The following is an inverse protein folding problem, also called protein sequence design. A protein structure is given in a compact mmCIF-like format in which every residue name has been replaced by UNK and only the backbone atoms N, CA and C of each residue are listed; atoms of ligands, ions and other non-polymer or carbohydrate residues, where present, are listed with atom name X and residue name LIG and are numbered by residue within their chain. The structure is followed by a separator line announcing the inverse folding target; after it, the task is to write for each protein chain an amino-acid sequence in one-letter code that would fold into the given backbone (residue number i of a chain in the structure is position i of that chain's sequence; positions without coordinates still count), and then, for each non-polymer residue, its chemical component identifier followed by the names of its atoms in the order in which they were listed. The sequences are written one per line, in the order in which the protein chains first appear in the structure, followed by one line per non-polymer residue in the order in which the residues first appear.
data_IF_580933143140
#
_entry.id   IF_580933143140
#
_cell.length_a   1.000
_cell.length_b   1.000
_cell.length_c   1.000
_cell.angle_alpha   90.00
_cell.angle_beta   90.00
_cell.angle_gamma   90.00
#
_symmetry.space_group_name_H-M   'P 1'
#
loop_
_entity.id
_entity.type
_entity.pdbx_description
1 polymer ?
#
# COMPACT_ATOMS: atom_id res chain seq x y z
N UNK A 1 11.16 -22.02 0.21
CA UNK A 1 12.26 -22.16 -0.59
C UNK A 1 12.06 -21.59 -1.54
N UNK A 2 13.70 -20.73 -2.28
CA UNK A 2 13.31 -19.75 -3.30
C UNK A 2 13.34 -20.45 -4.85
N UNK A 3 12.67 -19.64 -5.46
CA UNK A 3 13.09 -20.50 -6.99
C UNK A 3 14.43 -20.37 -7.82
N UNK A 4 14.35 -20.53 -8.90
CA UNK A 4 15.54 -19.88 -9.39
C UNK A 4 15.44 -18.47 -10.25
N UNK A 5 16.10 -17.81 -9.59
CA UNK A 5 15.62 -16.27 -10.18
C UNK A 5 17.40 -15.86 -9.77
N UNK A 6 17.63 -14.85 -11.28
CA UNK A 6 18.45 -13.51 -11.03
C UNK A 6 17.94 -12.60 -11.44
N UNK A 7 19.60 -11.91 -10.55
CA UNK A 7 19.56 -10.26 -10.64
C UNK A 7 20.12 -9.79 -12.07
N UNK A 8 19.75 -8.33 -12.39
CA UNK A 8 20.14 -8.06 -13.72
C UNK A 8 21.30 -7.67 -14.29
N UNK A 9 22.07 -8.07 -13.45
CA UNK A 9 23.72 -8.28 -13.44
C UNK A 9 24.17 -9.72 -13.79
N UNK A 10 22.70 -10.65 -13.95
CA UNK A 10 23.25 -11.83 -14.11
C UNK A 10 23.45 -12.43 -12.66
N UNK A 11 23.88 -11.94 -11.58
CA UNK A 11 24.15 -12.64 -10.19
C UNK A 11 22.65 -13.37 -9.67
N UNK A 12 22.79 -15.16 -9.15
CA UNK A 12 21.91 -15.14 -8.22
C UNK A 12 21.14 -14.66 -7.43
N UNK A 13 19.85 -14.29 -7.59
CA UNK A 13 19.10 -14.43 -5.86
C UNK A 13 19.24 -15.19 -5.34
N UNK A 14 19.82 -15.06 -3.92
CA UNK A 14 19.80 -15.70 -2.39
C UNK A 14 18.95 -15.63 -1.44
N UNK A 15 18.99 -16.38 -0.63
CA UNK A 15 18.18 -15.78 0.90
C UNK A 15 19.17 -15.07 1.39
N UNK A 16 20.44 -14.49 1.80
CA UNK A 16 21.34 -13.91 2.36
C UNK A 16 20.54 -12.14 1.67
N UNK A 17 20.17 -12.50 0.40
CA UNK A 17 19.25 -11.03 -0.26
C UNK A 17 18.48 -10.86 0.64
N UNK A 18 16.89 -11.88 0.98
CA UNK A 18 16.44 -11.27 1.51
C UNK A 18 16.58 -10.85 3.28
N UNK A 19 17.63 -11.72 3.91
CA UNK A 19 18.01 -11.36 5.17
C UNK A 19 18.95 -9.96 5.06
N UNK A 20 19.61 -9.59 4.16
CA UNK A 20 20.09 -8.04 4.32
C UNK A 20 18.72 -7.09 3.74
N UNK A 21 17.97 -7.32 3.23
CA UNK A 21 17.11 -6.50 2.78
C UNK A 21 16.36 -6.34 4.27
N UNK A 22 15.74 -7.19 4.56
CA UNK A 22 14.88 -7.31 5.90
C UNK A 22 15.68 -6.14 7.13
N UNK A 23 17.09 -6.82 7.17
CA UNK A 23 17.47 -6.23 8.25
C UNK A 23 17.64 -4.32 7.70
N UNK A 24 18.11 -4.28 6.85
CA UNK A 24 17.86 -2.99 6.31
C UNK A 24 16.07 -2.11 6.61
N UNK A 25 15.24 -2.66 6.64
CA UNK A 25 14.06 -2.35 6.85
C UNK A 25 13.82 -2.38 8.52
N UNK A 26 14.20 -3.11 8.95
CA UNK A 26 13.94 -2.46 10.23
C UNK A 26 14.93 -1.82 11.35
N UNK A 27 16.08 -1.48 10.30
CA UNK A 27 17.33 -0.69 10.98
C UNK A 27 16.70 0.58 11.23
N UNK A 28 16.90 1.09 12.50
CA UNK A 28 16.23 2.48 13.29
C UNK A 28 17.16 3.46 12.35
N UNK A 29 18.19 3.32 11.82
CA UNK A 29 19.61 3.65 11.14
C UNK A 29 18.80 4.68 9.55
N UNK A 30 17.65 3.72 9.13
CA UNK A 30 17.01 4.03 7.32
C UNK A 30 15.78 4.31 7.51
N UNK A 31 15.48 4.76 8.99
CA UNK A 31 13.95 5.51 9.25
C UNK A 31 12.82 4.77 8.31
N UNK A 32 12.82 3.37 7.73
CA UNK A 32 12.24 3.00 6.98
C UNK A 32 10.43 3.25 7.52
N UNK A 33 9.45 3.80 6.75
CA UNK A 33 8.52 4.01 6.98
C UNK A 33 7.77 2.99 7.10
N UNK A 34 7.78 1.54 6.65
CA UNK A 34 7.00 0.23 6.38
C UNK A 34 7.91 -0.64 7.48
N UNK A 35 8.66 -0.33 8.43
CA UNK A 35 9.23 -0.92 8.99
C UNK A 35 8.36 -2.17 10.25
N UNK A 36 7.39 -1.64 10.02
CA UNK A 36 6.70 -1.77 11.04
C UNK A 36 5.63 -3.21 10.38
N UNK A 37 5.90 -3.28 8.95
CA UNK A 37 5.12 -4.45 8.00
C UNK A 37 6.16 -6.05 8.85
N UNK A 38 7.28 -5.78 9.31
CA UNK A 38 8.30 -6.52 9.87
C UNK A 38 7.67 -6.88 10.95
N UNK A 39 7.33 -5.93 12.23
CA UNK A 39 6.90 -6.19 13.60
C UNK A 39 5.23 -5.93 13.90
N UNK A 40 4.89 -5.63 13.59
CA UNK A 40 3.54 -5.35 14.01
C UNK A 40 2.52 -6.72 12.74
N UNK A 41 2.55 -6.59 11.78
CA UNK A 41 2.00 -7.02 10.47
C UNK A 41 2.52 -8.54 10.38
N UNK A 42 4.15 -8.39 10.03
CA UNK A 42 4.51 -10.26 10.09
C UNK A 42 4.86 -10.99 11.07
N UNK A 43 4.85 -10.18 12.61
CA UNK A 43 5.09 -10.81 13.77
C UNK A 43 6.62 -11.52 13.35
N UNK A 44 7.62 -11.20 12.84
CA UNK A 44 9.30 -11.26 13.28
C UNK A 44 9.82 -11.19 14.27
N UNK A 45 10.60 -12.16 14.51
CA UNK A 45 11.04 -12.13 16.05
C UNK A 45 12.30 -11.27 16.25
N UNK A 46 12.00 -10.20 17.00
CA UNK A 46 13.08 -9.54 17.68
C UNK A 46 12.70 -7.54 16.17
N UNK A 47 11.85 -8.05 15.60
CA UNK A 47 12.00 -6.83 15.11
C UNK A 47 11.29 -5.76 15.61
N UNK A 48 10.39 -5.66 16.26
CA UNK A 48 9.93 -4.25 17.56
C UNK A 48 10.84 -4.30 18.14
N UNK A 49 11.81 -4.79 18.65
CA UNK A 49 13.44 -4.21 19.90
C UNK A 49 13.95 -3.53 18.76
N UNK A 50 14.21 -4.07 17.65
CA UNK A 50 15.10 -3.53 16.32
C UNK A 50 15.10 -2.15 16.43
N UNK A 51 13.69 -2.31 15.71
CA UNK A 51 13.09 -0.95 15.61
C UNK A 51 13.18 0.03 16.49
N UNK A 52 13.25 -0.58 17.71
CA UNK A 52 12.89 0.54 18.92
C UNK A 52 14.66 1.08 19.30
N UNK A 53 15.80 0.26 18.31
CA UNK A 53 17.34 0.45 18.96
C UNK A 53 17.76 -0.16 20.24
N UNK A 54 16.78 -1.31 20.75
CA UNK A 54 17.01 -1.92 21.95
C UNK A 54 17.70 -3.16 21.66
N UNK A 55 17.70 -3.99 20.20
CA UNK A 55 18.79 -4.80 19.95
C UNK A 55 19.41 -4.28 18.66
N UNK A 56 20.55 -5.33 18.18
CA UNK A 56 21.24 -5.10 16.93
C UNK A 56 20.53 -5.72 15.72
N UNK A 57 20.43 -5.11 14.51
CA UNK A 57 19.91 -6.00 13.22
C UNK A 57 20.37 -7.38 12.92
N UNK A 58 21.58 -7.77 13.56
CA UNK A 58 21.47 -9.64 12.97
C UNK A 58 20.92 -10.27 13.76
N UNK A 59 20.05 -9.75 15.26
CA UNK A 59 19.22 -10.61 15.72
C UNK A 59 17.44 -10.81 15.24
N UNK A 60 17.35 -10.04 14.12
CA UNK A 60 16.15 -10.40 13.11
C UNK A 60 15.69 -11.52 13.26
N UNK A 61 15.01 -12.33 13.33
CA UNK A 61 14.75 -13.48 13.31
C UNK A 61 14.35 -14.59 11.62
N UNK A 62 15.42 -13.96 11.21
CA UNK A 62 15.52 -14.06 9.46
C UNK A 62 16.67 -14.71 9.28
N UNK A 63 16.83 -16.21 8.55
CA UNK A 63 18.39 -17.12 8.43
C UNK A 63 18.04 -17.43 6.79
N UNK A 64 19.26 -16.88 6.51
CA UNK A 64 20.09 -17.70 5.13
C UNK A 64 20.30 -19.11 5.77
N UNK A 65 19.80 -20.88 6.04
CA UNK A 65 20.17 -21.82 5.63
C UNK A 65 21.01 -22.04 4.44
N UNK A 66 20.56 -21.87 3.66
CA UNK A 66 21.64 -21.85 2.29
C UNK A 66 21.07 -20.66 1.21
N UNK A 67 21.67 -20.98 0.32
CA UNK A 67 21.43 -19.55 -0.67
C UNK A 67 19.83 -19.98 -1.23
N UNK A 68 19.22 -21.12 -1.09
CA UNK A 68 18.09 -21.32 -1.49
C UNK A 68 16.82 -21.43 -0.06
N UNK A 69 17.17 -21.50 0.62
CA UNK A 69 16.27 -21.83 2.14
C UNK A 69 16.50 -20.56 3.27
N UNK A 70 15.37 -19.74 3.04
CA UNK A 70 15.22 -18.83 3.87
C UNK A 70 14.61 -19.22 5.45
N UNK A 71 14.67 -19.40 6.34
CA UNK A 71 13.77 -19.70 7.77
C UNK A 71 13.89 -18.18 8.05
N UNK A 72 12.20 -18.08 8.79
CA UNK A 72 11.68 -17.16 9.06
C UNK A 72 11.26 -17.43 10.54
N UNK A 73 11.30 -16.63 11.80
CA UNK A 73 11.10 -17.26 13.10
C UNK A 73 9.62 -16.07 13.37
N UNK A 74 8.91 -16.19 13.89
CA UNK A 74 7.51 -15.14 14.09
C UNK A 74 7.15 -15.93 15.41
N UNK A 75 6.97 -14.89 16.30
CA UNK A 75 6.34 -14.58 17.66
C UNK A 75 5.03 -15.09 17.91
N UNK A 76 4.09 -14.72 16.68
CA UNK A 76 3.04 -16.36 16.68
C UNK A 76 2.75 -16.37 15.88
N UNK A 77 1.78 -17.20 15.05
CA UNK A 77 1.30 -18.29 14.35
C UNK A 77 0.61 -16.72 13.30
N UNK A 78 1.22 -16.57 11.87
CA UNK A 78 0.26 -15.59 11.45
C UNK A 78 0.17 -16.07 9.57
N UNK A 79 -1.46 -16.26 9.53
CA UNK A 79 -1.76 -17.44 8.58
C UNK A 79 -2.00 -16.57 7.27
N UNK A 80 -1.38 -15.41 6.98
CA UNK A 80 -1.15 -14.22 5.66
C UNK A 80 -0.32 -13.94 5.99
N UNK A 81 0.81 -14.66 6.40
CA UNK A 81 2.42 -14.21 6.25
C UNK A 81 2.88 -14.25 4.71
N UNK A 82 2.64 -15.36 3.98
CA UNK A 82 2.89 -15.17 2.63
C UNK A 82 2.44 -14.28 1.67
N UNK A 83 1.63 -13.95 2.12
CA UNK A 83 0.88 -13.26 1.36
C UNK A 83 1.65 -11.44 1.31
N UNK A 84 2.11 -11.38 2.85
CA UNK A 84 3.11 -9.95 2.79
C UNK A 84 4.45 -10.35 2.00
N UNK A 85 4.59 -11.25 1.10
CA UNK A 85 5.69 -11.09 0.55
C UNK A 85 5.89 -10.10 -0.66
N UNK A 86 4.17 -10.42 -0.57
CA UNK A 86 4.20 -8.95 -2.42
C UNK A 86 4.31 -7.80 -1.57
N UNK A 87 4.68 -7.19 -0.59
CA UNK A 87 4.63 -5.96 -0.41
C UNK A 87 6.41 -5.58 -0.37
N UNK A 88 6.56 -4.30 -0.61
CA UNK A 88 8.00 -3.96 -1.36
C UNK A 88 9.20 -4.36 0.05
N UNK A 89 8.55 -3.97 0.94
CA UNK A 89 9.48 -4.19 2.20
C UNK A 89 9.98 -5.42 2.70
N UNK A 90 9.39 -6.50 1.51
CA UNK A 90 9.93 -8.08 1.90
C UNK A 90 10.72 -8.48 0.50
N UNK A 91 10.85 -7.48 -0.28
CA UNK A 91 11.69 -8.08 -1.58
C UNK A 91 13.43 -7.83 -1.22
N UNK A 92 13.67 -8.52 -2.01
CA UNK A 92 15.75 -8.67 -1.38
C UNK A 92 16.21 -7.34 -2.21
N UNK A 93 17.84 -7.58 -1.24
CA UNK A 93 18.23 -6.63 -2.05
C UNK A 93 20.06 -6.83 -1.30
N UNK A 94 20.33 -7.08 -3.04
CA UNK A 94 21.84 -7.76 -3.14
C UNK A 94 22.76 -6.50 -2.55
N UNK A 95 23.64 -7.33 -1.28
CA UNK A 95 24.05 -6.77 -0.19
C UNK A 95 25.58 -6.39 -1.00
N UNK A 96 26.05 -7.43 -2.31
CA UNK A 96 27.08 -6.03 -2.80
C UNK A 96 27.02 -5.14 -3.35
N UNK A 97 26.11 -5.46 -4.40
CA UNK A 97 25.61 -3.96 -4.99
C UNK A 97 25.22 -2.99 -4.41
N UNK A 98 24.68 -3.09 -3.17
CA UNK A 98 24.16 -2.25 -2.68
C UNK A 98 25.33 -0.88 -1.59
N UNK A 99 26.54 -2.06 -1.59
CA UNK A 99 27.40 -1.80 -0.84
C UNK A 99 28.64 -0.80 -2.09
N UNK A 100 27.89 -1.20 -3.25
CA UNK A 100 28.64 -0.17 -4.40
C UNK A 100 28.32 1.48 -4.51
N UNK A 101 27.15 1.49 -4.21
CA UNK A 101 26.23 2.46 -4.45
C UNK A 101 25.87 3.35 -3.12
N UNK A 102 25.88 2.49 -2.22
CA UNK A 102 24.94 3.03 -0.60
C UNK A 102 24.31 4.06 -0.98
N UNK A 103 24.51 5.24 -0.63
CA UNK A 103 23.66 7.05 -0.68
C UNK A 103 23.17 7.27 -1.89
N UNK A 104 23.80 6.59 -3.03
CA UNK A 104 22.78 6.51 -4.36
C UNK A 104 22.08 5.62 -4.39
N UNK A 105 21.90 4.25 -4.12
CA UNK A 105 21.12 3.10 -4.02
C UNK A 105 19.59 3.72 -4.58
N UNK A 106 18.90 3.26 -5.31
CA UNK A 106 17.50 3.82 -6.26
C UNK A 106 17.80 4.62 -6.54
N UNK A 107 18.49 5.57 -7.13
CA UNK A 107 18.18 7.15 -7.63
C UNK A 107 18.62 7.13 -9.05
N UNK A 108 19.03 5.93 -9.86
CA UNK A 108 19.38 6.09 -11.33
C UNK A 108 19.63 4.92 -11.29
N UNK A 109 19.14 4.58 -12.75
CA UNK A 109 19.26 3.26 -13.55
C UNK A 109 20.41 2.18 -13.24
N UNK A 110 21.53 3.09 -13.03
CA UNK A 110 22.97 2.67 -12.50
C UNK A 110 23.18 1.94 -11.28
N UNK A 111 22.34 2.54 -9.97
CA UNK A 111 22.30 2.40 -8.68
C UNK A 111 21.52 1.49 -8.53
N UNK A 112 20.49 0.36 -9.29
CA UNK A 112 19.15 -0.07 -9.14
C UNK A 112 19.45 -1.44 -9.86
N UNK A 113 19.15 -2.50 -9.01
CA UNK A 113 19.34 -3.75 -9.48
C UNK A 113 18.20 -4.31 -9.15
N UNK A 114 17.31 -5.08 -10.77
CA UNK A 114 15.97 -5.71 -10.80
C UNK A 114 16.43 -6.70 -10.59
N UNK A 115 15.21 -7.87 -10.32
CA UNK A 115 15.15 -9.31 -10.30
C UNK A 115 13.61 -9.41 -11.02
N UNK A 116 12.88 -8.71 -11.48
CA UNK A 116 11.49 -8.23 -12.03
C UNK A 116 11.47 -8.56 -13.12
N UNK A 117 10.42 -8.77 -13.95
CA UNK A 117 9.75 -8.86 -15.09
C UNK A 117 10.53 -7.26 -15.90
N UNK A 118 11.04 -6.46 -15.60
CA UNK A 118 11.13 -5.29 -16.12
C UNK A 118 12.61 -4.44 -15.62
N UNK A 119 13.20 -3.87 -15.69
CA UNK A 119 14.92 -3.05 -15.94
C UNK A 119 14.52 -1.99 -16.17
N UNK A 120 14.91 -1.06 -15.04
CA UNK A 120 15.01 0.70 -15.34
C UNK A 120 16.21 0.72 -16.16
N UNK A 121 15.76 1.28 -17.63
CA UNK A 121 16.73 1.68 -18.19
C UNK A 121 17.74 3.13 -18.68
N UNK A 122 16.37 4.37 -18.40
CA UNK A 122 16.22 5.39 -18.49
C UNK A 122 15.67 6.28 -17.31
N UNK A 123 16.14 7.06 -16.85
CA UNK A 123 16.02 7.45 -15.39
C UNK A 123 16.85 8.51 -14.75
N UNK A 124 16.49 10.18 -15.03
CA UNK A 124 16.96 11.41 -14.10
C UNK A 124 16.30 11.30 -13.10
N UNK A 125 16.77 12.21 -12.08
CA UNK A 125 15.93 13.04 -10.78
C UNK A 125 15.15 14.07 -11.46
N UNK A 126 14.20 14.23 -11.02
CA UNK A 126 13.17 15.31 -11.77
C UNK A 126 12.71 14.74 -13.52
N UNK A 127 13.24 14.07 -13.93
CA UNK A 127 12.83 13.75 -15.03
C UNK A 127 11.32 13.57 -15.23
N UNK A 128 10.74 13.97 -16.68
CA UNK A 128 9.22 14.15 -16.77
C UNK A 128 9.03 12.54 -17.72
N UNK A 129 9.75 11.99 -17.83
CA UNK A 129 9.74 10.45 -18.60
C UNK A 129 10.96 9.92 -17.79
N UNK A 130 10.88 7.78 -18.19
CA UNK A 130 11.10 7.53 -17.81
C UNK A 130 11.10 5.74 -18.64
N UNK A 131 11.97 4.81 -18.59
CA UNK A 131 11.80 3.94 -19.53
C UNK A 131 12.26 2.40 -18.92
N UNK A 132 11.42 1.90 -19.16
CA UNK A 132 11.53 0.38 -18.58
C UNK A 132 12.40 -0.76 -19.83
N UNK A 133 13.08 -1.18 -19.54
CA UNK A 133 13.52 -2.66 -20.78
C UNK A 133 12.43 -3.89 -20.25
N UNK A 134 12.23 -5.03 -20.99
CA UNK A 134 11.96 -6.39 -20.62
C UNK A 134 13.35 -6.74 -19.98
N UNK A 135 13.36 -7.52 -19.01
CA UNK A 135 14.19 -8.39 -17.95
C UNK A 135 14.40 -9.50 -18.99
N UNK A 136 15.39 -10.38 -19.54
CA UNK A 136 15.61 -11.57 -20.32
C UNK A 136 15.94 -12.25 -19.32
N UNK A 137 16.52 -12.32 -18.03
CA UNK A 137 16.54 -13.10 -17.03
C UNK A 137 15.37 -13.11 -16.09
N UNK A 138 14.34 -12.81 -16.54
CA UNK A 138 13.01 -12.09 -15.54
C UNK A 138 12.75 -14.09 -15.48
N UNK A 139 12.81 -15.08 -14.26
CA UNK A 139 12.34 -16.18 -13.94
C UNK A 139 11.07 -16.73 -14.67
N UNK A 140 10.50 -16.11 -15.38
CA UNK A 140 9.12 -16.01 -16.18
C UNK A 140 8.95 -14.93 -17.24
N UNK A 141 9.99 -14.82 -18.20
CA UNK A 141 10.35 -13.83 -19.23
C UNK A 141 9.56 -14.22 -20.27
N UNK A 142 9.16 -15.61 -20.79
CA UNK A 142 8.48 -15.54 -21.83
C UNK A 142 7.11 -15.37 -21.25
N UNK A 143 6.61 -15.44 -20.75
CA UNK A 143 4.97 -14.86 -20.57
C UNK A 143 5.01 -13.36 -20.40
N UNK A 144 5.96 -12.78 -20.55
CA UNK A 144 6.09 -11.31 -20.63
C UNK A 144 6.07 -10.89 -22.12
N UNK A 145 4.70 -10.51 -22.38
CA UNK A 145 4.68 -9.99 -23.81
C UNK A 145 5.15 -8.90 -24.45
N UNK A 146 5.57 -7.87 -23.39
CA UNK A 146 5.60 -6.18 -23.59
C UNK A 146 7.10 -6.17 -23.82
N UNK A 147 7.94 -5.61 -24.49
CA UNK A 147 9.49 -5.72 -25.21
C UNK A 147 10.01 -4.77 -24.08
N UNK A 148 8.94 -3.59 -23.43
CA UNK A 148 9.08 -2.27 -22.28
C UNK A 148 7.85 -1.78 -21.90
N UNK A 149 8.24 -0.64 -21.24
CA UNK A 149 7.47 0.06 -20.42
C UNK A 149 7.79 1.82 -20.85
N UNK A 150 7.11 2.79 -21.34
CA UNK A 150 7.64 4.04 -21.33
C UNK A 150 6.58 5.02 -20.28
N UNK A 151 6.90 5.60 -19.53
CA UNK A 151 6.25 6.27 -18.64
C UNK A 151 6.49 7.92 -18.80
N UNK A 152 5.26 8.60 -18.69
CA UNK A 152 5.09 10.13 -18.72
C UNK A 152 4.90 10.47 -17.53
N UNK A 153 5.42 11.39 -17.01
CA UNK A 153 4.84 12.20 -15.53
C UNK A 153 3.98 13.31 -16.25
N UNK A 154 2.98 13.37 -16.21
CA UNK A 154 1.68 14.28 -16.82
C UNK A 154 1.05 14.70 -15.48
N UNK A 155 1.30 16.36 -14.73
CA UNK A 155 0.91 16.94 -14.12
C UNK A 155 -0.53 16.88 -13.93
N UNK A 156 -0.64 17.31 -15.00
CA UNK A 156 -2.73 18.15 -15.63
C UNK A 156 -3.63 16.16 -15.64
N UNK A 157 -4.29 16.22 -15.34
CA UNK A 157 -5.06 15.25 -15.40
C UNK A 157 -5.61 15.17 -16.98
N UNK A 158 -6.18 16.23 -17.19
CA UNK A 158 -7.18 16.41 -18.22
C UNK A 158 -6.21 16.63 -19.86
N UNK A 159 -4.96 16.91 -19.49
CA UNK A 159 -3.82 16.67 -20.64
C UNK A 159 -3.58 15.20 -20.55
N UNK A 160 -3.77 14.32 -19.71
CA UNK A 160 -3.59 13.06 -19.68
C UNK A 160 -4.31 12.25 -20.27
N UNK A 161 -5.90 12.61 -20.20
CA UNK A 161 -6.85 12.10 -20.89
C UNK A 161 -7.08 12.73 -22.44
N UNK A 162 -6.36 13.91 -22.33
CA UNK A 162 -6.49 14.04 -24.08
C UNK A 162 -4.97 13.43 -25.16
N UNK A 163 -3.98 13.15 -24.08
CA UNK A 163 -2.88 11.91 -24.71
C UNK A 163 -3.44 10.38 -24.92
N UNK A 164 -4.10 10.30 -23.79
CA UNK A 164 -4.96 9.05 -24.31
C UNK A 164 -5.55 8.60 -25.40
N UNK A 165 -6.72 9.61 -25.70
CA UNK A 165 -7.35 9.96 -26.84
C UNK A 165 -6.76 10.14 -27.81
N UNK A 166 -6.04 10.56 -28.51
CA UNK A 166 -5.19 11.18 -29.24
C UNK A 166 -3.83 9.53 -29.49
N UNK A 167 -3.99 8.98 -28.78
CA UNK A 167 -2.90 6.96 -28.78
C UNK A 167 -1.36 8.01 -28.30
N UNK A 168 -1.32 9.32 -27.94
CA UNK A 168 0.24 9.28 -27.35
C UNK A 168 0.06 8.47 -25.87
N UNK A 169 -0.46 7.45 -25.16
CA UNK A 169 -0.66 7.11 -24.05
C UNK A 169 -1.08 5.73 -24.29
N UNK A 170 -1.18 4.55 -24.28
CA UNK A 170 -1.85 3.53 -23.99
C UNK A 170 -2.64 3.48 -22.64
N UNK A 171 -2.41 3.84 -21.36
CA UNK A 171 -2.78 3.67 -20.03
C UNK A 171 -2.62 5.45 -19.12
N UNK A 172 -4.11 5.74 -18.83
CA UNK A 172 -3.59 6.89 -17.84
C UNK A 172 -4.98 6.58 -16.72
N UNK A 173 -4.17 7.39 -15.76
CA UNK A 173 -5.23 7.05 -15.03
C UNK A 173 -6.40 8.23 -14.76
N UNK A 174 -7.24 8.49 -14.15
CA UNK A 174 -8.53 9.10 -14.08
C UNK A 174 -8.45 9.99 -12.71
N UNK A 175 -9.26 10.83 -12.83
CA UNK A 175 -9.78 11.31 -11.56
C UNK A 175 -11.29 11.74 -11.23
N UNK A 176 -12.27 11.75 -10.66
CA UNK A 176 -13.87 11.57 -10.47
C UNK A 176 -14.25 12.60 -11.75
N UNK A 177 -13.85 13.56 -11.79
CA UNK A 177 -14.29 14.91 -12.50
C UNK A 177 -13.89 14.23 -14.09
N UNK A 178 -13.13 13.12 -14.82
CA UNK A 178 -13.06 13.17 -15.87
C UNK A 178 -13.90 11.50 -16.26
N UNK A 179 -13.77 11.17 -14.88
CA UNK A 179 -15.25 9.43 -14.96
C UNK A 179 -16.42 10.28 -16.11
N UNK A 180 -17.25 11.31 -15.65
CA UNK A 180 -18.48 11.48 -16.13
C UNK A 180 -18.08 11.96 -17.10
N UNK A 181 -17.21 11.78 -18.40
CA UNK A 181 -16.49 11.93 -19.56
C UNK A 181 -16.60 11.04 -20.51
N UNK A 182 -16.30 9.37 -19.58
CA UNK A 182 -15.55 8.41 -20.14
C UNK A 182 -16.53 7.12 -19.55
N UNK A 183 -17.48 7.11 -18.51
CA UNK A 183 -17.77 6.39 -17.99
C UNK A 183 -18.77 5.30 -19.14
N UNK A 184 -19.12 5.98 -20.03
CA UNK A 184 -19.39 4.71 -21.52
C UNK A 184 -18.84 4.68 -22.46
N UNK A 185 -17.28 4.57 -22.63
CA UNK A 185 -16.72 4.48 -23.57
C UNK A 185 -16.15 3.01 -22.70
N UNK A 186 -15.90 2.04 -23.66
CA UNK A 186 -15.64 1.12 -23.28
C UNK A 186 -14.20 0.54 -23.03
N UNK A 187 -13.62 1.36 -23.18
CA UNK A 187 -12.09 1.30 -22.53
C UNK A 187 -11.61 1.63 -20.96
N UNK A 188 -13.02 2.24 -20.89
CA UNK A 188 -12.82 2.81 -19.10
C UNK A 188 -13.11 1.28 -18.49
N UNK A 189 -11.92 1.14 -17.53
CA UNK A 189 -12.46 0.54 -16.02
C UNK A 189 -12.01 0.31 -15.00
N UNK A 190 -13.29 0.57 -14.06
CA UNK A 190 -13.19 0.99 -12.79
C UNK A 190 -12.41 -0.28 -12.41
N UNK A 191 -11.70 -0.49 -10.87
CA UNK A 191 -11.50 -1.42 -10.45
C UNK A 191 -11.05 -1.28 -8.81
N UNK A 192 -11.40 -1.62 -7.82
CA UNK A 192 -11.53 -1.82 -6.71
C UNK A 192 -10.53 -2.07 -6.20
N UNK A 193 -9.68 -0.81 -5.25
CA UNK A 193 -8.22 -0.77 -4.78
C UNK A 193 -8.18 -1.44 -3.76
N UNK A 194 -8.98 -1.66 -2.82
CA UNK A 194 -9.05 -2.50 -1.67
C UNK A 194 -8.95 -1.38 -0.59
N UNK A 195 -8.45 -0.24 -0.83
CA UNK A 195 -8.13 1.11 0.45
C UNK A 195 -9.54 1.11 0.98
N UNK A 196 -9.53 1.31 2.50
CA UNK A 196 -10.36 2.46 3.31
C UNK A 196 -10.13 3.42 3.94
N UNK A 197 -10.82 4.21 3.48
CA UNK A 197 -10.72 6.05 4.04
C UNK A 197 -11.26 6.26 5.06
N UNK A 198 -11.02 6.12 6.14
CA UNK A 198 -11.34 6.75 7.49
C UNK A 198 -10.84 7.61 8.17
N UNK A 199 -11.80 8.91 9.36
CA UNK A 199 -10.89 9.63 10.53
C UNK A 199 -10.96 8.65 12.05
N UNK A 200 -9.75 9.01 11.75
CA UNK A 200 -9.21 8.62 13.10
C UNK A 200 -8.64 9.90 13.97
N UNK A 201 -9.87 9.82 15.35
CA UNK A 201 -9.54 10.61 16.40
C UNK A 201 -8.30 10.54 16.96
N UNK A 202 -8.07 11.86 17.11
CA UNK A 202 -6.47 11.70 17.88
C UNK A 202 -6.81 12.19 19.54
N UNK A 203 -7.28 11.25 20.23
CA UNK A 203 -7.30 11.66 21.80
C UNK A 203 -6.31 12.23 22.31
N UNK A 204 -5.12 11.85 22.11
CA UNK A 204 -3.93 12.40 23.12
C UNK A 204 -4.12 13.72 22.64
N UNK A 205 -4.22 14.32 22.03
CA UNK A 205 -3.95 15.67 21.18
C UNK A 205 -5.35 16.13 21.95
N UNK A 206 -6.14 15.82 21.89
CA UNK A 206 -7.75 16.59 21.69
C UNK A 206 -8.32 15.63 22.70
N UNK A 207 -8.19 15.81 24.14
CA UNK A 207 -8.92 14.97 24.81
C UNK A 207 -10.71 14.66 24.74
N UNK A 208 -11.35 15.78 24.33
CA UNK A 208 -12.27 15.79 24.08
C UNK A 208 -13.14 15.03 23.25
N UNK A 209 -11.78 14.03 22.46
CA UNK A 209 -12.53 13.31 21.28
C UNK A 209 -12.67 11.81 21.97
N UNK A 210 -12.12 11.26 23.41
CA UNK A 210 -12.22 10.43 24.18
C UNK A 210 -13.86 9.97 24.62
N UNK A 211 -14.68 11.63 24.84
CA UNK A 211 -15.88 11.66 24.79
C UNK A 211 -17.04 11.09 23.49
N UNK A 212 -17.65 9.48 23.65
CA UNK A 212 -18.23 8.30 22.89
C UNK A 212 -19.28 9.42 22.41
N UNK A 213 -20.00 10.48 22.99
CA UNK A 213 -21.40 11.01 22.09
C UNK A 213 -20.50 12.24 21.19
N UNK A 214 -19.54 12.83 21.46
CA UNK A 214 -18.59 13.28 20.14
C UNK A 214 -18.58 12.76 19.03
N UNK A 215 -18.04 11.87 19.08
CA UNK A 215 -17.59 10.52 18.20
C UNK A 215 -18.54 10.23 17.54
N UNK A 216 -19.73 10.05 18.40
CA UNK A 216 -20.93 9.06 17.72
C UNK A 216 -21.79 10.68 16.95
N UNK A 217 -21.27 11.56 17.37
CA UNK A 217 -21.86 13.01 16.48
C UNK A 217 -21.43 13.39 14.92
N UNK A 218 -19.67 12.58 15.27
CA UNK A 218 -19.09 13.34 13.98
C UNK A 218 -19.39 11.75 12.91
N UNK A 219 -19.66 10.59 13.68
CA UNK A 219 -19.86 9.62 12.85
C UNK A 219 -21.02 9.76 12.02
N UNK A 220 -22.57 10.21 12.81
CA UNK A 220 -23.79 10.80 12.09
C UNK A 220 -23.87 11.55 11.08
N UNK A 221 -22.58 12.95 11.57
CA UNK A 221 -22.32 13.95 10.73
C UNK A 221 -22.35 13.60 8.92
N UNK A 222 -21.11 12.75 9.08
CA UNK A 222 -20.60 12.54 7.71
C UNK A 222 -21.32 11.39 7.36
N UNK A 223 -21.75 12.55 5.93
CA UNK A 223 -22.94 12.08 4.61
C UNK A 223 -22.04 11.13 3.73
N UNK A 224 -21.52 9.85 3.60
CA UNK A 224 -20.60 8.99 2.85
C UNK A 224 -21.01 9.16 1.85
N UNK A 225 -22.41 9.01 1.11
CA UNK A 225 -23.19 9.15 -0.05
C UNK A 225 -22.55 10.29 -0.69
N UNK A 226 -22.76 11.44 -0.03
CA UNK A 226 -22.29 12.32 -0.32
C UNK A 226 -21.12 12.51 -1.13
N UNK A 227 -20.41 12.50 0.00
CA UNK A 227 -18.72 12.55 -0.43
C UNK A 227 -18.49 11.33 -1.76
N UNK A 228 -18.57 9.76 -1.36
CA UNK A 228 -18.16 9.20 -2.95
C UNK A 228 -19.07 9.74 -3.93
N UNK A 229 -20.38 9.73 -4.18
CA UNK A 229 -21.33 10.01 -5.51
C UNK A 229 -21.09 11.64 -6.08
N UNK A 230 -21.20 12.22 -4.95
CA UNK A 230 -20.79 13.55 -5.47
C UNK A 230 -19.61 14.24 -5.65
N UNK A 231 -18.92 14.25 -4.70
CA UNK A 231 -17.82 14.77 -4.25
C UNK A 231 -16.06 13.84 -5.09
N UNK A 232 -15.85 12.82 -4.44
CA UNK A 232 -14.82 11.77 -5.43
C UNK A 232 -15.49 11.41 -6.75
N UNK A 233 -16.36 11.01 -7.12
CA UNK A 233 -16.80 10.72 -7.87
C UNK A 233 -16.37 9.36 -9.16
N UNK A 234 -15.39 8.76 -8.13
CA UNK A 234 -14.04 7.81 -8.86
C UNK A 234 -14.38 6.61 -8.34
N UNK A 235 -15.86 5.98 -8.35
CA UNK A 235 -16.24 4.49 -8.36
C UNK A 235 -16.24 3.99 -6.49
N UNK A 236 -15.65 4.97 -5.92
CA UNK A 236 -15.79 4.69 -4.27
C UNK A 236 -17.02 4.61 -3.79
N UNK A 237 -17.39 3.77 -3.15
CA UNK A 237 -18.57 3.55 -2.11
C UNK A 237 -18.55 3.41 -0.37
N UNK A 238 -19.43 4.08 -0.36
CA UNK A 238 -19.48 4.19 1.00
C UNK A 238 -19.39 2.58 2.04
N UNK A 239 -18.59 3.11 3.19
CA UNK A 239 -18.25 1.80 3.75
C UNK A 239 -18.98 2.19 5.34
N UNK A 240 -19.62 1.15 5.79
CA UNK A 240 -19.85 0.77 7.25
C UNK A 240 -19.17 0.11 8.08
N UNK A 241 -18.50 -0.59 7.05
CA UNK A 241 -17.15 -1.74 8.33
C UNK A 241 -15.89 -1.50 7.88
N UNK A 242 -15.31 -2.07 8.77
CA UNK A 242 -13.63 -1.87 8.64
C UNK A 242 -13.16 -2.58 7.56
N UNK A 243 -13.94 -3.62 7.09
CA UNK A 243 -13.53 -5.17 6.20
C UNK A 243 -14.64 -4.17 4.98
N UNK A 244 -14.35 -3.86 4.04
CA UNK A 244 -14.72 -2.89 2.45
C UNK A 244 -15.28 -4.19 2.22
N UNK A 245 -16.25 -4.38 1.31
CA UNK A 245 -17.16 -5.12 0.21
C UNK A 245 -15.66 -5.75 -0.23
N UNK A 246 -15.57 -6.83 -1.03
CA UNK A 246 -14.93 -7.57 -1.97
C UNK A 246 -13.17 -7.79 -1.32
N UNK A 247 -13.16 -7.40 -0.19
CA UNK A 247 -11.87 -7.57 0.46
C UNK A 247 -11.10 -8.70 0.81
N UNK A 248 -12.37 -9.41 1.21
CA UNK A 248 -12.26 -10.43 2.26
C UNK A 248 -12.91 -11.52 1.81
N UNK A 249 -12.84 -12.75 1.83
CA UNK A 249 -13.64 -13.76 1.29
C UNK A 249 -13.80 -14.79 3.15
N UNK A 250 -15.51 -15.12 2.90
CA UNK A 250 -15.63 -15.54 4.15
C UNK A 250 -15.44 -17.23 4.02
N UNK A 251 -15.71 -17.51 5.30
CA UNK A 251 -15.23 -19.21 5.22
C UNK A 251 -16.04 -19.78 4.35
N UNK A 252 -17.70 -19.22 3.94
CA UNK A 252 -18.16 -20.26 3.03
C UNK A 252 -18.36 -20.02 1.44
N UNK A 253 -17.02 -19.06 1.16
CA UNK A 253 -16.88 -18.70 0.04
C UNK A 253 -17.44 -17.37 -0.56
N UNK A 254 -17.85 -16.84 0.56
CA UNK A 254 -18.55 -15.25 -0.45
C UNK A 254 -17.90 -14.38 0.02
N UNK A 255 -18.37 -13.16 -0.11
CA UNK A 255 -17.58 -12.22 0.71
C UNK A 255 -18.16 -11.88 2.00
N UNK A 256 -17.05 -11.32 2.55
CA UNK A 256 -16.79 -10.84 4.26
C UNK A 256 -17.60 -9.81 4.92
N UNK A 257 -18.22 -9.13 3.70
CA UNK A 257 -18.87 -7.41 4.43
C UNK A 257 -19.50 -7.33 2.99
N UNK A 258 -20.08 -8.34 2.28
CA UNK A 258 -21.17 -8.20 1.38
C UNK A 258 -22.53 -7.19 1.81
N UNK A 259 -22.83 -7.20 2.79
CA UNK A 259 -23.41 -7.35 3.61
C UNK A 259 -23.30 -5.73 4.78
N UNK A 260 -22.96 -4.52 3.89
CA UNK A 260 -23.03 -2.89 4.41
C UNK A 260 -24.02 -2.68 5.24
N UNK A 261 -25.39 -3.10 5.11
CA UNK A 261 -26.55 -2.66 5.88
C UNK A 261 -26.88 -3.07 7.32
N UNK A 262 -26.11 -3.80 7.36
CA UNK A 262 -26.36 -4.37 8.94
C UNK A 262 -26.01 -3.38 9.74
N UNK A 263 -24.54 -2.60 9.51
CA UNK A 263 -24.21 -1.81 10.54
C UNK A 263 -25.09 -0.49 10.19
N UNK A 264 -25.19 0.10 8.91
CA UNK A 264 -25.42 1.31 8.43
C UNK A 264 -26.54 1.98 9.67
N UNK A 265 -27.32 1.75 10.46
CA UNK A 265 -28.15 1.87 11.20
C UNK A 265 -27.61 3.06 12.52
N UNK A 266 -26.24 2.19 12.73
CA UNK A 266 -25.27 2.90 13.82
C UNK A 266 -24.27 3.73 13.41
N UNK A 267 -24.39 3.99 11.90
CA UNK A 267 -23.13 4.96 11.52
C UNK A 267 -23.48 5.59 10.02
N UNK A 268 -24.71 5.20 9.61
CA UNK A 268 -25.12 6.15 8.40
C UNK A 268 -25.68 7.75 8.66
N UNK A 269 -25.52 8.30 7.79
CA UNK A 269 -26.00 9.68 7.85
C UNK A 269 -26.97 10.38 8.15
N UNK A 270 -26.84 10.61 9.98
CA UNK A 270 -28.37 11.13 10.27
C UNK A 270 -28.11 12.44 10.99
N UNK A 271 -28.44 13.68 10.09
CA UNK A 271 -28.41 15.41 10.72
C UNK A 271 -28.63 15.23 12.20
N UNK A 272 -30.51 14.84 12.30
CA UNK A 272 -30.90 14.65 13.83
C UNK A 272 -30.40 13.97 14.74
N UNK A 273 -29.60 12.72 14.51
CA UNK A 273 -28.76 12.37 15.67
C UNK A 273 -27.28 12.70 15.80
N UNK A 274 -26.92 12.85 14.64
CA UNK A 274 -25.85 13.90 15.20
C UNK A 274 -25.87 15.15 16.06
N UNK A 275 -26.52 15.98 15.99
CA UNK A 275 -26.81 16.89 16.72
C UNK A 275 -27.21 16.83 18.21
N UNK A 276 -28.50 15.59 18.43
CA UNK A 276 -28.88 15.40 19.68
C UNK A 276 -27.14 14.40 19.96
N UNK A 277 -26.49 13.90 19.78
CA UNK A 277 -25.26 13.08 20.28
C UNK A 277 -24.41 14.34 20.43
N UNK A 278 -24.24 15.52 19.60
CA UNK A 278 -23.45 16.73 20.08
C UNK A 278 -23.81 17.13 21.35
N UNK A 279 -24.87 17.83 21.39
CA UNK A 279 -25.70 18.22 22.36
C UNK A 279 -25.41 17.74 23.77
N UNK A 280 -25.64 16.36 23.62
CA UNK A 280 -25.40 15.47 24.38
C UNK A 280 -23.65 15.63 24.91
N UNK A 281 -22.98 15.46 24.22
CA UNK A 281 -21.30 15.83 24.51
C UNK A 281 -21.12 16.93 25.11
N UNK A 282 -21.82 17.92 24.48
CA UNK A 282 -20.94 19.67 25.04
C UNK A 282 -21.86 19.81 26.57
N UNK A 283 -23.07 18.85 27.17
CA UNK A 283 -23.26 18.60 28.51
C UNK A 283 -21.93 17.92 29.50
N UNK A 284 -21.93 16.95 29.38
CA UNK A 284 -21.26 16.00 29.33
C UNK A 284 -19.92 16.36 29.73
N UNK A 285 -19.15 17.30 28.67
CA UNK A 285 -17.91 18.10 28.28
C UNK A 285 -17.48 19.01 29.27
N UNK A 286 -19.07 19.64 29.51
CA UNK A 286 -19.26 21.13 30.68
C UNK A 286 -19.09 22.15 29.66
N UNK A 287 -18.87 22.26 28.16
CA UNK A 287 -18.95 23.09 27.29
C UNK A 287 -20.68 23.81 26.72
N UNK A 288 -20.95 24.81 27.43
CA UNK A 288 -22.42 25.37 27.62
C UNK A 288 -22.18 26.25 25.87
N UNK A 289 -21.25 26.64 25.12
CA UNK A 289 -20.94 27.22 23.87
C UNK A 289 -19.57 26.72 23.19
#
# INVERSE_FOLDING_TARGET
HLRDAKWSNGDAVTAADFVFGWQRAVDPANASEYSYMLSDIGQVVNAAEIIAGEKPVTDLGVTAVDDKTLEVQLNVPVSYFLSLMYFPTFYPVNEAFFNTCKDTFGTSPDTVLSNGAFILTDYQPAATAFELSKNPDYYDAANIALDGLAYQVIKDSQQALMSFQTGALDLTLLNGEQVDQVKDDPQFTSVGAGYLWYISPNIDAVPELANENLRKAMTFALDRDAITGDVLKDGSAPCYTAVPPQFATGPDGSDFSADQTKFADSCAFDAAKAAEYYETAKSELGKDS
#
